data_IF_963859114664
#
_entry.id   IF_963859114664
#
_cell.length_a   1.000
_cell.length_b   1.000
_cell.length_c   1.000
_cell.angle_alpha   90.00
_cell.angle_beta   90.00
_cell.angle_gamma   90.00
#
_symmetry.space_group_name_H-M   'P 1'
#
loop_
_entity.id
_entity.type
_entity.pdbx_description
1 polymer ?
#
# COMPACT_ATOMS: atom_id res chain seq x y z
N UNK A 1 -4.95 15.81 24.57
CA UNK A 1 -5.56 14.15 24.70
C UNK A 1 -6.83 14.61 23.77
N UNK A 2 -6.76 14.41 22.49
CA UNK A 2 -7.53 14.20 21.41
C UNK A 2 -8.64 12.98 21.89
N UNK A 3 -9.70 12.81 22.51
CA UNK A 3 -10.11 11.19 22.45
C UNK A 3 -10.94 11.02 20.61
N UNK A 4 -10.45 10.61 19.83
CA UNK A 4 -10.73 9.75 18.66
C UNK A 4 -12.12 9.03 18.67
N UNK A 5 -13.16 9.51 18.40
CA UNK A 5 -14.08 8.36 18.32
C UNK A 5 -13.91 7.44 17.73
N UNK A 6 -14.33 6.42 18.91
CA UNK A 6 -13.73 4.75 18.80
C UNK A 6 -15.34 4.70 17.46
N UNK A 7 -14.37 3.68 16.53
CA UNK A 7 -15.01 3.88 14.75
C UNK A 7 -14.36 4.66 13.66
N UNK A 8 -13.91 5.80 14.02
CA UNK A 8 -13.52 6.67 12.76
C UNK A 8 -12.48 5.70 11.76
N UNK A 9 -13.38 5.12 10.76
CA UNK A 9 -11.92 4.81 9.51
C UNK A 9 -11.24 5.47 8.34
N UNK A 10 -10.47 6.22 9.46
CA UNK A 10 -8.94 6.85 8.74
C UNK A 10 -8.55 6.63 7.95
N UNK A 11 -8.23 7.12 7.24
CA UNK A 11 -6.83 7.08 6.46
C UNK A 11 -5.81 7.84 6.96
N UNK A 12 -4.91 6.67 7.61
CA UNK A 12 -3.27 6.47 8.33
C UNK A 12 -2.30 7.07 7.30
N UNK A 13 -1.29 7.53 7.29
CA UNK A 13 -0.14 8.20 7.32
C UNK A 13 1.06 8.27 7.92
N UNK A 14 2.22 7.02 7.74
CA UNK A 14 2.86 7.10 8.81
C UNK A 14 4.26 8.37 8.11
N UNK A 15 4.72 9.30 8.85
CA UNK A 15 5.33 10.39 8.73
C UNK A 15 7.07 9.82 9.39
N UNK A 16 7.74 9.89 8.62
CA UNK A 16 9.31 9.74 8.53
C UNK A 16 10.05 11.69 9.11
N UNK A 17 10.35 11.81 10.20
CA UNK A 17 11.15 12.78 10.53
C UNK A 17 11.77 13.41 9.60
N UNK A 18 13.16 12.29 9.27
CA UNK A 18 14.56 12.42 8.48
C UNK A 18 14.27 12.46 7.21
N UNK A 19 12.97 12.12 6.44
CA UNK A 19 12.27 11.82 5.34
C UNK A 19 11.55 13.26 4.50
N UNK A 20 11.67 13.15 3.37
CA UNK A 20 10.43 13.75 2.59
C UNK A 20 9.14 12.86 2.10
N UNK A 21 8.41 13.25 3.32
CA UNK A 21 6.99 13.07 3.57
C UNK A 21 6.00 13.42 2.32
N UNK A 22 6.49 14.06 2.00
CA UNK A 22 5.71 15.10 0.36
C UNK A 22 4.73 14.26 -0.34
N UNK A 23 5.53 13.02 -0.99
CA UNK A 23 4.72 12.40 -1.70
C UNK A 23 3.72 11.44 -1.50
N UNK A 24 4.14 10.66 -0.13
CA UNK A 24 2.89 9.72 0.58
C UNK A 24 1.92 10.49 0.69
N UNK A 25 2.22 11.84 1.91
CA UNK A 25 1.22 12.99 2.37
C UNK A 25 0.21 13.13 0.94
N UNK A 26 1.22 13.98 0.18
CA UNK A 26 -0.27 14.23 -1.30
C UNK A 26 -1.03 12.88 -1.72
N UNK A 27 -0.28 11.88 -1.89
CA UNK A 27 -1.23 10.61 -2.08
C UNK A 27 -2.54 10.52 -1.04
N UNK A 28 -1.85 10.09 0.18
CA UNK A 28 -2.93 9.59 1.44
C UNK A 28 -3.89 11.55 1.79
N UNK A 29 -3.73 12.71 0.98
CA UNK A 29 -4.74 13.43 1.44
C UNK A 29 -5.54 13.60 0.43
N UNK A 30 -4.93 13.42 -0.75
CA UNK A 30 -5.86 13.10 -1.99
C UNK A 30 -6.65 12.56 -2.02
N UNK A 31 -6.25 11.56 -1.53
CA UNK A 31 -6.86 9.92 -1.55
C UNK A 31 -8.45 10.32 -0.25
N UNK A 32 -8.04 10.99 0.84
CA UNK A 32 -8.91 11.38 1.99
C UNK A 32 -9.63 12.84 1.45
N UNK A 33 -9.27 13.52 0.41
CA UNK A 33 -10.38 14.44 -0.08
C UNK A 33 -11.14 13.30 -0.73
N UNK A 34 -11.01 12.57 -1.48
CA UNK A 34 -11.10 11.84 -3.03
C UNK A 34 -12.67 11.05 -1.87
N UNK A 35 -12.51 10.68 -0.97
CA UNK A 35 -13.17 9.77 0.04
C UNK A 35 -14.11 10.23 1.24
N UNK A 36 -14.15 11.49 1.08
CA UNK A 36 -14.56 12.45 2.65
C UNK A 36 -14.47 11.62 3.53
N UNK A 37 -12.87 11.19 4.08
CA UNK A 37 -12.61 10.81 5.51
C UNK A 37 -11.13 11.46 5.85
N UNK A 38 -11.12 11.87 7.30
CA UNK A 38 -10.04 12.17 8.03
C UNK A 38 -8.76 11.58 7.58
N UNK A 39 -8.18 12.23 7.66
CA UNK A 39 -6.81 12.25 7.58
C UNK A 39 -5.73 12.36 9.01
N UNK A 40 -5.21 11.10 9.38
CA UNK A 40 -4.65 10.70 10.58
C UNK A 40 -2.95 10.94 10.44
N UNK A 41 -1.89 11.83 10.29
CA UNK A 41 -0.37 11.10 10.50
C UNK A 41 -0.24 11.03 11.72
N UNK A 42 0.53 9.79 11.40
CA UNK A 42 1.01 9.12 13.05
C UNK A 42 3.11 9.65 12.40
N UNK A 43 3.91 9.55 13.64
CA UNK A 43 4.94 9.86 13.78
C UNK A 43 5.16 9.11 15.23
N UNK A 44 5.90 8.24 15.09
CA UNK A 44 6.21 7.17 15.96
C UNK A 44 7.80 7.71 16.41
N UNK A 45 8.01 7.52 18.18
CA UNK A 45 9.41 8.23 18.69
C UNK A 45 10.14 6.90 19.18
N UNK A 46 10.80 6.47 18.46
CA UNK A 46 11.49 5.08 19.68
C UNK A 46 12.40 5.25 20.81
N UNK A 47 12.07 4.49 21.62
CA UNK A 47 12.76 4.65 22.61
C UNK A 47 14.36 4.64 23.08
N UNK A 48 14.73 5.83 23.57
CA UNK A 48 16.43 6.07 23.91
C UNK A 48 16.66 4.77 24.45
N UNK A 49 17.77 3.88 24.15
CA UNK A 49 18.51 2.28 24.95
C UNK A 49 19.51 3.14 24.80
N UNK A 50 19.90 3.96 25.71
CA UNK A 50 21.39 4.05 26.42
C UNK A 50 21.75 3.59 27.76
N UNK A 51 22.46 1.85 27.47
CA UNK A 51 22.76 1.20 28.39
C UNK A 51 23.90 1.83 29.55
N UNK A 52 24.16 3.18 29.30
CA UNK A 52 25.26 3.72 29.53
C UNK A 52 24.75 5.23 30.74
N UNK A 53 23.34 5.60 30.20
CA UNK A 53 23.07 6.53 31.04
C UNK A 53 21.72 6.13 32.21
N UNK A 54 21.43 6.79 33.36
CA UNK A 54 20.45 6.85 33.88
C UNK A 54 19.34 7.53 33.81
N UNK A 55 20.11 8.53 33.40
CA UNK A 55 19.00 10.12 33.21
C UNK A 55 19.29 10.37 31.65
N UNK A 56 18.98 9.84 30.45
CA UNK A 56 18.99 10.49 29.04
C UNK A 56 17.70 11.34 29.00
N UNK A 57 16.84 11.98 29.66
CA UNK A 57 15.35 12.56 29.59
C UNK A 57 16.22 14.01 28.58
N UNK A 58 17.22 14.64 28.37
CA UNK A 58 16.89 16.26 27.15
C UNK A 58 17.22 15.19 26.05
N UNK A 59 17.62 14.07 25.77
CA UNK A 59 17.85 13.65 24.79
C UNK A 59 16.45 12.72 23.85
N UNK A 60 15.37 12.65 24.72
CA UNK A 60 13.90 12.14 24.64
C UNK A 60 12.96 13.10 24.50
N UNK A 61 13.73 14.41 25.48
CA UNK A 61 12.74 15.56 24.99
C UNK A 61 13.03 16.28 23.99
N UNK A 62 13.99 16.09 23.19
CA UNK A 62 14.76 17.23 22.04
C UNK A 62 14.25 16.28 20.65
N UNK A 63 14.42 14.90 20.83
CA UNK A 63 13.43 13.90 19.57
C UNK A 63 11.67 14.14 19.93
N UNK A 64 11.33 14.00 21.12
CA UNK A 64 9.70 14.61 21.09
C UNK A 64 9.28 15.55 20.31
N UNK A 65 10.58 17.24 20.87
CA UNK A 65 9.95 18.07 20.35
C UNK A 65 10.00 18.51 18.39
N UNK A 66 11.45 17.51 18.35
CA UNK A 66 11.51 17.73 16.84
C UNK A 66 10.39 16.58 16.12
N UNK A 67 10.29 15.59 16.50
CA UNK A 67 8.86 15.07 15.93
C UNK A 67 7.64 16.32 16.22
N UNK A 68 7.49 16.39 17.04
CA UNK A 68 6.09 17.41 17.33
C UNK A 68 6.04 18.57 15.86
N UNK A 69 7.05 19.23 15.90
CA UNK A 69 7.54 20.43 14.94
C UNK A 69 7.60 20.04 13.98
N UNK A 70 8.33 18.37 13.21
CA UNK A 70 7.68 17.81 11.74
C UNK A 70 6.38 17.69 11.46
N UNK A 71 5.48 16.82 12.48
CA UNK A 71 4.00 16.63 12.31
C UNK A 71 3.03 17.61 12.33
N UNK A 72 3.16 18.51 12.94
CA UNK A 72 3.13 20.29 12.95
C UNK A 72 3.05 20.88 11.06
N UNK A 73 4.04 20.87 11.05
CA UNK A 73 4.16 21.06 9.68
C UNK A 73 3.83 20.08 8.60
N UNK A 74 3.83 18.82 8.61
CA UNK A 74 2.90 17.91 8.09
C UNK A 74 1.55 18.44 7.63
N UNK A 75 0.69 18.53 9.47
CA UNK A 75 -0.43 19.13 9.24
C UNK A 75 -0.90 20.25 8.40
N UNK A 76 -0.31 21.08 8.82
CA UNK A 76 -0.12 22.54 7.71
C UNK A 76 -0.39 22.48 6.52
N UNK A 77 0.70 21.69 5.97
CA UNK A 77 0.58 21.37 4.78
C UNK A 77 -0.37 20.74 3.94
N UNK A 78 -1.21 20.07 4.67
CA UNK A 78 -2.07 19.17 4.30
C UNK A 78 -3.28 20.41 4.20
N UNK A 79 -3.42 21.01 5.15
CA UNK A 79 -4.68 22.47 5.65
C UNK A 79 -4.71 23.09 4.46
N UNK A 80 -2.93 23.25 4.00
CA UNK A 80 -3.35 23.92 2.94
C UNK A 80 -3.09 24.03 1.49
N UNK A 81 -3.30 22.03 1.21
CA UNK A 81 -3.40 21.59 0.20
C UNK A 81 -5.21 21.38 0.07
N UNK A 82 -5.66 20.87 0.88
CA UNK A 82 -7.06 20.30 1.27
C UNK A 82 -7.78 20.96 1.97
N UNK A 83 -8.26 21.99 2.28
CA UNK A 83 -8.87 23.12 3.18
C UNK A 83 -9.97 22.02 4.34
N UNK A 84 -10.41 21.16 3.13
CA UNK A 84 -11.85 20.47 3.31
C UNK A 84 -11.87 18.97 4.02
N UNK A 85 -10.25 18.50 3.72
CA UNK A 85 -9.78 17.28 4.77
C UNK A 85 -9.62 18.19 6.24
N UNK A 86 -10.39 17.34 7.35
CA UNK A 86 -10.18 17.05 8.37
C UNK A 86 -8.90 16.40 8.94
N UNK A 87 -7.82 17.23 9.48
CA UNK A 87 -6.28 16.30 9.59
C UNK A 87 -5.83 16.34 10.83
N UNK A 88 -5.16 15.33 11.47
CA UNK A 88 -4.88 15.34 12.78
C UNK A 88 -3.54 14.49 12.99
N UNK A 89 -2.87 15.40 13.63
CA UNK A 89 -1.20 14.55 14.19
C UNK A 89 -1.27 13.94 15.72
N UNK A 90 -0.56 12.72 15.33
CA UNK A 90 -0.32 12.03 16.43
C UNK A 90 0.59 11.80 16.84
N UNK A 91 1.64 12.08 17.97
CA UNK A 91 3.24 11.85 18.25
C UNK A 91 2.94 10.40 19.26
N UNK A 92 3.44 9.49 19.05
CA UNK A 92 3.36 8.49 19.88
C UNK A 92 4.77 7.75 20.26
N UNK A 93 4.67 7.30 21.41
CA UNK A 93 6.13 6.65 22.06
C UNK A 93 6.21 4.99 20.87
N UNK A 94 7.55 5.06 20.92
CA UNK A 94 7.44 3.04 20.30
C UNK A 94 8.23 3.65 18.97
N UNK A 95 8.95 1.77 18.66
CA UNK A 95 9.16 1.70 17.47
C UNK A 95 8.07 1.96 16.34
N UNK A 96 8.34 1.93 15.13
CA UNK A 96 7.45 3.18 14.06
C UNK A 96 6.56 1.85 13.68
N UNK A 97 7.16 0.23 13.36
CA UNK A 97 6.31 -0.64 12.83
C UNK A 97 5.23 -0.94 13.92
N UNK A 98 5.41 -1.56 15.05
CA UNK A 98 4.38 -1.66 15.74
C UNK A 98 3.44 -0.81 16.05
N UNK A 99 3.66 1.21 16.00
CA UNK A 99 2.97 1.84 16.07
C UNK A 99 1.79 1.93 15.15
N UNK A 100 2.47 1.82 14.07
CA UNK A 100 1.45 1.82 12.31
C UNK A 100 0.94 0.32 12.05
N UNK A 101 1.62 -0.34 13.08
CA UNK A 101 0.76 -1.69 12.79
C UNK A 101 -0.81 -1.29 13.74
N UNK A 102 -0.64 -0.97 15.02
CA UNK A 102 -1.48 -0.83 16.07
C UNK A 102 -2.58 0.24 14.82
N UNK A 103 -2.00 1.17 14.61
CA UNK A 103 -3.53 2.11 13.75
C UNK A 103 -3.58 1.42 12.54
N UNK A 104 -2.92 1.04 11.79
CA UNK A 104 -3.73 -0.24 11.31
C UNK A 104 -5.21 -1.15 11.72
N UNK A 105 -5.41 -0.91 12.68
CA UNK A 105 -6.37 -1.64 13.14
C UNK A 105 -7.45 -0.86 12.99
N UNK A 106 -7.96 -0.13 13.12
CA UNK A 106 -9.32 1.19 12.75
C UNK A 106 -8.61 1.77 11.64
N UNK A 107 -7.78 2.07 10.81
CA UNK A 107 -7.95 2.91 9.57
C UNK A 107 -8.56 2.09 8.23
N UNK A 108 -9.00 2.86 7.75
CA UNK A 108 -9.37 2.47 5.85
C UNK A 108 -8.64 1.87 5.52
N UNK A 109 -7.44 2.51 5.40
CA UNK A 109 -6.17 2.11 4.92
C UNK A 109 -5.22 3.23 5.52
N UNK A 110 -3.60 2.34 5.29
CA UNK A 110 -2.22 2.89 5.90
C UNK A 110 -1.95 3.02 4.66
N UNK A 111 -0.98 4.27 4.58
CA UNK A 111 -0.15 5.20 3.71
C UNK A 111 1.10 5.12 4.04
N UNK A 112 2.04 4.33 3.46
CA UNK A 112 3.95 4.15 3.98
C UNK A 112 4.16 5.24 2.58
N UNK A 113 5.56 5.74 2.59
CA UNK A 113 6.31 5.86 2.03
C UNK A 113 7.24 5.10 1.21
N UNK A 114 7.59 4.61 0.35
CA UNK A 114 8.20 3.78 -0.21
C UNK A 114 9.53 4.48 0.07
N UNK A 115 10.87 3.33 0.61
CA UNK A 115 12.13 3.80 0.18
C UNK A 115 12.88 3.13 -1.20
N UNK A 116 12.76 3.83 -2.20
CA UNK A 116 13.72 3.26 -2.74
C UNK A 116 15.03 3.08 -1.94
N UNK A 117 14.94 1.32 -2.27
CA UNK A 117 16.44 0.97 -1.75
C UNK A 117 17.77 1.29 -3.35
N UNK A 118 17.86 2.28 -3.69
CA UNK A 118 19.03 2.75 -4.28
C UNK A 118 20.31 3.08 -3.52
N UNK A 119 20.34 2.25 -2.27
CA UNK A 119 21.17 2.43 -1.45
C UNK A 119 21.44 0.78 -0.90
N UNK A 120 22.37 -0.44 -1.35
CA UNK A 120 21.91 -1.43 -1.41
C UNK A 120 22.73 -2.01 0.00
N UNK A 121 23.08 -1.39 0.85
CA UNK A 121 23.68 -1.33 2.29
C UNK A 121 22.33 -1.32 3.51
N UNK A 122 20.80 -1.10 3.00
CA UNK A 122 19.92 -0.92 3.98
C UNK A 122 18.90 -2.21 4.18
N UNK A 123 19.26 -3.59 3.65
CA UNK A 123 18.87 -4.22 3.21
C UNK A 123 18.15 -5.02 4.79
N UNK A 124 19.28 -4.70 5.55
CA UNK A 124 19.41 -5.45 6.94
C UNK A 124 18.72 -4.16 8.36
N UNK A 125 18.53 -3.04 7.90
CA UNK A 125 18.05 -1.92 8.65
C UNK A 125 17.14 -2.03 9.71
N UNK A 126 17.24 -1.78 10.61
CA UNK A 126 16.40 -1.61 12.13
C UNK A 126 15.15 -0.77 11.61
N UNK A 127 14.97 -0.06 10.56
CA UNK A 127 14.37 0.92 10.21
C UNK A 127 13.11 0.69 9.26
N UNK A 128 13.31 -0.62 8.64
CA UNK A 128 12.37 -1.27 7.35
C UNK A 128 10.56 -0.96 7.71
N UNK A 129 9.75 -0.32 7.77
CA UNK A 129 8.59 0.10 7.91
C UNK A 129 7.68 -0.87 7.08
N UNK A 130 7.79 -0.96 5.54
CA UNK A 130 7.03 -1.17 5.11
C UNK A 130 6.73 -2.71 4.98
N UNK A 131 7.56 -3.45 4.99
CA UNK A 131 7.19 -4.85 4.96
C UNK A 131 6.80 -5.11 6.30
N UNK A 132 7.35 -5.17 7.38
CA UNK A 132 6.42 -4.84 8.65
C UNK A 132 5.32 -4.78 8.80
N UNK A 133 5.11 -3.65 8.56
CA UNK A 133 3.26 -3.17 8.51
C UNK A 133 2.61 -3.94 7.37
N UNK A 134 3.17 -4.05 6.13
CA UNK A 134 2.16 -4.17 5.19
C UNK A 134 1.93 -6.37 5.62
N UNK A 135 2.91 -6.27 6.29
CA UNK A 135 2.48 -8.42 6.60
C UNK A 135 1.93 -8.30 8.36
N UNK A 136 1.85 -7.43 8.82
CA UNK A 136 0.46 -7.38 9.90
C UNK A 136 -0.82 -6.00 9.79
N UNK A 137 -0.79 -5.68 8.76
CA UNK A 137 -2.26 -4.39 8.60
C UNK A 137 -3.40 -5.87 8.44
N UNK A 138 -4.43 -4.79 9.11
CA UNK A 138 -6.06 -5.42 8.74
C UNK A 138 -6.48 -4.81 7.57
N UNK A 139 -6.35 -3.83 7.66
CA UNK A 139 -6.44 -2.77 6.08
C UNK A 139 -5.66 -2.47 4.99
N UNK A 140 -6.04 -2.28 3.77
CA UNK A 140 -5.25 -1.70 2.76
C UNK A 140 -3.97 -1.34 3.18
N UNK A 141 -2.66 -1.38 2.64
CA UNK A 141 -1.25 -0.88 2.68
C UNK A 141 -0.59 -0.29 1.44
N UNK A 142 -0.74 0.92 1.23
CA UNK A 142 -0.41 1.66 -0.07
C UNK A 142 0.71 2.22 0.45
N UNK A 143 1.89 2.04 -0.67
CA UNK A 143 3.56 2.30 -0.47
C UNK A 143 3.62 3.39 -2.28
N UNK A 144 3.98 4.10 -1.67
CA UNK A 144 4.12 5.42 -2.44
C UNK A 144 5.41 5.58 -2.75
N UNK A 145 5.52 5.18 -4.68
CA UNK A 145 7.02 5.68 -4.80
C UNK A 145 7.61 6.74 -4.84
N UNK A 146 8.71 7.29 -4.94
CA UNK A 146 9.34 8.72 -5.43
C UNK A 146 8.58 9.33 -6.85
N UNK A 147 9.53 10.42 -6.82
CA UNK A 147 8.47 11.31 -7.97
C UNK A 147 8.86 10.75 -9.26
N UNK A 148 9.58 9.87 -9.72
CA UNK A 148 9.50 9.72 -11.19
C UNK A 148 8.38 8.91 -12.00
N UNK A 149 7.17 8.82 -11.37
CA UNK A 149 6.31 7.87 -11.48
C UNK A 149 4.93 9.31 -12.50
N UNK A 150 4.90 8.76 -13.72
CA UNK A 150 4.17 9.38 -14.56
C UNK A 150 2.63 9.01 -14.55
N UNK A 151 1.50 8.99 -14.50
CA UNK A 151 0.71 8.18 -15.34
C UNK A 151 -0.01 8.68 -16.65
N UNK A 152 -0.61 7.78 -17.48
CA UNK A 152 -0.81 7.79 -18.48
C UNK A 152 -2.44 8.52 -18.64
N UNK A 153 -3.11 8.88 -19.51
CA UNK A 153 -4.32 8.97 -20.35
C UNK A 153 -4.73 8.56 -21.06
N UNK A 154 -6.08 7.63 -21.21
CA UNK A 154 -6.94 7.67 -20.18
C UNK A 154 -6.56 6.99 -19.04
N UNK A 155 -7.03 7.37 -17.37
CA UNK A 155 -6.02 6.44 -16.45
C UNK A 155 -6.77 5.01 -16.48
N UNK A 156 -5.60 4.28 -15.49
CA UNK A 156 -6.25 2.89 -15.30
C UNK A 156 -5.44 2.41 -13.75
N UNK A 157 -6.16 1.09 -13.07
CA UNK A 157 -5.43 0.40 -11.67
C UNK A 157 -5.04 -0.76 -12.62
N UNK A 158 -3.90 -1.60 -12.23
CA UNK A 158 -3.90 -2.65 -12.56
C UNK A 158 -4.05 -3.55 -11.08
N UNK A 159 -5.02 -4.70 -11.25
CA UNK A 159 -5.03 -5.79 -10.51
C UNK A 159 -4.70 -7.02 -10.31
N UNK A 160 -3.44 -7.01 -9.98
CA UNK A 160 -3.04 -8.44 -10.15
C UNK A 160 -3.21 -9.80 -9.44
N UNK A 161 -4.07 -10.88 -9.95
CA UNK A 161 -4.45 -11.81 -9.61
C UNK A 161 -4.13 -13.27 -9.79
N UNK A 162 -4.02 -14.45 -8.59
CA UNK A 162 -3.92 -15.59 -8.77
C UNK A 162 -4.82 -16.65 -8.54
N UNK A 163 -6.46 -15.98 -8.38
CA UNK A 163 -7.70 -16.73 -8.40
C UNK A 163 -7.08 -17.35 -6.91
N UNK A 164 -6.36 -16.29 -5.79
CA UNK A 164 -6.02 -16.84 -4.43
C UNK A 164 -7.69 -16.17 -3.51
N UNK A 165 -8.03 -16.72 -2.21
CA UNK A 165 -9.12 -15.79 -1.71
C UNK A 165 -8.38 -14.10 -1.44
N UNK A 166 -6.94 -14.10 -1.28
CA UNK A 166 -6.74 -12.76 -1.06
C UNK A 166 -6.41 -11.85 -2.25
N UNK A 167 -6.34 -12.76 -3.62
CA UNK A 167 -6.52 -12.05 -4.86
C UNK A 167 -8.19 -11.44 -5.12
N UNK A 168 -8.81 -11.97 -4.69
CA UNK A 168 -10.84 -12.19 -4.54
C UNK A 168 -10.61 -10.39 -3.63
N UNK A 169 -10.43 -10.44 -2.92
CA UNK A 169 -10.10 -9.45 -1.72
C UNK A 169 -9.78 -7.78 -2.58
N UNK A 170 -8.74 -8.55 -2.67
CA UNK A 170 -7.74 -7.23 -3.88
C UNK A 170 -8.34 -6.68 -5.48
N UNK A 171 -8.99 -8.13 -5.92
CA UNK A 171 -10.00 -7.31 -6.39
C UNK A 171 -11.15 -6.22 -6.75
N UNK A 172 -11.77 -7.12 -5.52
CA UNK A 172 -12.86 -5.67 -5.20
C UNK A 172 -12.41 -4.53 -4.50
N UNK A 173 -11.36 -4.44 -4.01
CA UNK A 173 -10.82 -2.89 -3.81
C UNK A 173 -10.23 -2.41 -4.98
N UNK A 174 -9.57 -3.22 -5.92
CA UNK A 174 -9.31 -2.60 -7.15
C UNK A 174 -10.58 -1.95 -7.60
N UNK A 175 -11.50 -2.63 -7.92
CA UNK A 175 -12.78 -2.27 -8.07
C UNK A 175 -13.71 -0.82 -8.01
N UNK A 176 -13.73 -0.43 -6.55
CA UNK A 176 -13.55 0.54 -5.68
C UNK A 176 -12.64 1.43 -6.05
N UNK A 177 -11.52 1.32 -6.72
CA UNK A 177 -10.56 2.36 -6.50
C UNK A 177 -10.70 3.09 -7.74
N UNK A 178 -10.72 2.23 -8.94
CA UNK A 178 -10.98 2.34 -10.03
C UNK A 178 -12.19 3.33 -10.38
N UNK A 179 -13.90 2.91 -10.19
CA UNK A 179 -14.78 3.58 -10.22
C UNK A 179 -14.18 4.90 -9.70
N UNK A 180 -13.98 4.84 -7.95
CA UNK A 180 -13.89 6.43 -6.99
C UNK A 180 -12.39 7.03 -8.15
N UNK A 181 -11.80 6.66 -9.10
CA UNK A 181 -11.52 7.44 -10.16
C UNK A 181 -11.90 7.79 -11.61
N UNK A 182 -12.82 7.07 -11.57
CA UNK A 182 -13.24 7.29 -13.21
C UNK A 182 -12.13 6.38 -13.96
N UNK A 183 -11.14 5.79 -13.31
CA UNK A 183 -10.25 4.83 -13.89
C UNK A 183 -10.82 3.62 -14.73
N UNK A 184 -9.99 3.53 -15.52
CA UNK A 184 -9.99 1.82 -16.45
C UNK A 184 -9.50 0.95 -15.46
N UNK A 185 -10.09 -0.41 -15.23
CA UNK A 185 -9.42 -1.58 -14.36
C UNK A 185 -8.61 -2.92 -15.35
N UNK A 186 -7.23 -3.04 -15.63
CA UNK A 186 -7.00 -4.22 -15.85
C UNK A 186 -6.53 -5.15 -14.88
N UNK A 187 -7.19 -6.10 -14.83
CA UNK A 187 -7.21 -7.06 -14.71
C UNK A 187 -6.38 -8.21 -15.49
N UNK A 188 -4.76 -8.49 -14.60
CA UNK A 188 -4.03 -9.29 -15.50
C UNK A 188 -3.41 -10.64 -13.99
N UNK A 189 -3.52 -11.57 -14.88
CA UNK A 189 -3.22 -12.98 -14.24
C UNK A 189 -1.84 -13.25 -15.09
N UNK A 190 -0.39 -13.30 -14.32
CA UNK A 190 0.46 -14.00 -14.64
C UNK A 190 0.46 -15.47 -14.66
N UNK A 191 0.41 -16.03 -15.81
CA UNK A 191 1.06 -17.70 -15.58
C UNK A 191 2.29 -17.52 -15.85
N UNK A 192 2.78 -18.45 -15.10
CA UNK A 192 4.27 -19.10 -14.95
C UNK A 192 4.34 -20.70 -15.61
N UNK A 193 5.44 -20.59 -16.58
CA UNK A 193 5.29 -22.12 -17.19
C UNK A 193 5.94 -23.03 -16.20
N UNK A 194 5.03 -23.96 -15.72
CA UNK A 194 5.54 -25.05 -15.09
C UNK A 194 7.05 -25.42 -15.80
N UNK A 195 7.68 -26.21 -15.12
CA UNK A 195 8.70 -26.95 -15.54
C UNK A 195 8.20 -28.37 -16.07
N UNK A 196 7.14 -29.03 -16.17
CA UNK A 196 6.66 -30.16 -16.70
C UNK A 196 4.93 -29.86 -16.47
N UNK A 197 4.78 -29.38 -18.26
CA UNK A 197 3.56 -29.22 -18.57
C UNK A 197 3.20 -30.98 -19.11
N UNK A 198 1.74 -31.02 -18.45
CA UNK A 198 0.82 -32.44 -19.04
C UNK A 198 0.18 -31.93 -20.33
N UNK A 199 -0.64 -30.68 -19.78
CA UNK A 199 -1.50 -30.03 -20.69
C UNK A 199 -0.81 -29.34 -21.88
N UNK A 200 -2.28 -28.88 -23.00
CA UNK A 200 -1.59 -28.09 -23.77
C UNK A 200 -1.97 -26.65 -23.28
N UNK A 201 -1.08 -25.99 -23.20
CA UNK A 201 -0.36 -24.30 -22.66
C UNK A 201 -1.61 -23.49 -23.41
N UNK A 202 -2.22 -23.70 -24.86
CA UNK A 202 -3.36 -23.23 -24.79
C UNK A 202 -5.03 -23.18 -24.24
N UNK A 203 -5.20 -24.41 -23.85
CA UNK A 203 -5.79 -24.59 -23.13
C UNK A 203 -5.96 -24.30 -21.25
N UNK A 204 -4.26 -24.36 -21.04
CA UNK A 204 -4.25 -23.20 -19.37
C UNK A 204 -4.44 -22.38 -19.82
N UNK A 205 -4.00 -21.34 -20.60
CA UNK A 205 -3.95 -19.88 -20.95
C UNK A 205 -5.90 -19.78 -21.47
N UNK A 206 -6.42 -20.72 -21.87
CA UNK A 206 -7.84 -20.29 -21.60
C UNK A 206 -8.51 -20.27 -20.56
N UNK A 207 -8.30 -21.39 -20.25
CA UNK A 207 -9.05 -21.42 -18.69
C UNK A 207 -8.59 -20.55 -17.58
N UNK A 208 -7.36 -20.32 -17.67
CA UNK A 208 -6.96 -18.59 -17.06
C UNK A 208 -8.20 -17.31 -17.31
N UNK A 209 -8.37 -17.37 -18.82
CA UNK A 209 -8.95 -16.40 -18.94
C UNK A 209 -10.46 -16.46 -18.67
N UNK A 210 -11.07 -18.21 -18.77
CA UNK A 210 -12.35 -18.32 -18.15
C UNK A 210 -11.93 -17.55 -16.34
N UNK A 211 -11.51 -18.11 -15.94
CA UNK A 211 -11.43 -17.92 -14.26
C UNK A 211 -11.35 -16.33 -13.93
N UNK A 212 -10.34 -15.77 -14.94
CA UNK A 212 -10.42 -13.85 -14.72
C UNK A 212 -12.05 -13.61 -15.42
N UNK A 213 -12.52 -13.76 -16.16
CA UNK A 213 -13.94 -13.46 -16.35
C UNK A 213 -14.64 -13.90 -15.32
N UNK A 214 -14.91 -14.78 -14.71
CA UNK A 214 -15.98 -15.48 -13.97
C UNK A 214 -15.18 -14.82 -11.79
N UNK A 215 -14.10 -14.13 -12.18
CA UNK A 215 -14.16 -13.51 -10.63
C UNK A 215 -14.35 -12.12 -11.05
N UNK A 216 -14.38 -11.53 -11.91
CA UNK A 216 -14.88 -10.02 -12.04
C UNK A 216 -16.64 -10.07 -12.05
N UNK A 217 -17.00 -11.54 -13.03
CA UNK A 217 -18.88 -10.66 -13.11
C UNK A 217 -19.34 -10.28 -12.70
N UNK A 218 -19.64 -10.43 -11.09
CA UNK A 218 -20.43 -10.17 -9.84
C UNK A 218 -19.55 -8.98 -9.64
N UNK A 219 -18.80 -8.56 -9.57
CA UNK A 219 -18.14 -7.27 -9.43
C UNK A 219 -18.27 -6.10 -10.83
N UNK A 220 -18.11 -6.23 -11.90
CA UNK A 220 -18.66 -6.00 -13.31
C UNK A 220 -20.01 -5.24 -13.29
N UNK A 221 -21.15 -6.17 -12.90
CA UNK A 221 -22.24 -6.00 -12.32
C UNK A 221 -22.37 -4.78 -11.20
N UNK A 222 -21.86 -4.43 -10.66
CA UNK A 222 -21.83 -3.94 -9.44
C UNK A 222 -21.23 -2.29 -9.82
N UNK A 223 -20.03 -2.37 -10.31
CA UNK A 223 -19.50 -1.22 -11.45
C UNK A 223 -19.59 -1.02 -12.72
N UNK A 224 -20.64 -0.95 -13.30
CA UNK A 224 -21.09 -0.85 -14.90
C UNK A 224 -20.15 0.07 -15.44
N UNK A 225 -20.01 1.04 -14.93
CA UNK A 225 -18.84 2.73 -15.40
C UNK A 225 -17.49 2.01 -15.20
N UNK A 226 -16.71 1.06 -14.69
CA UNK A 226 -15.45 0.81 -14.83
C UNK A 226 -15.29 -0.11 -16.15
N UNK A 227 -14.45 0.39 -17.02
CA UNK A 227 -14.18 -0.57 -18.33
C UNK A 227 -13.14 -1.44 -17.72
N UNK A 228 -13.42 -2.92 -17.93
CA UNK A 228 -12.15 -3.67 -17.47
C UNK A 228 -11.73 -4.74 -18.49
N UNK A 229 -10.43 -4.74 -18.28
CA UNK A 229 -9.96 -5.60 -19.58
C UNK A 229 -9.05 -6.73 -18.80
N UNK A 230 -9.05 -7.73 -19.55
CA UNK A 230 -8.42 -8.89 -19.08
C UNK A 230 -7.51 -9.49 -19.38
N UNK A 231 -6.28 -9.42 -18.84
CA UNK A 231 -4.93 -9.56 -19.54
C UNK A 231 -4.49 -10.97 -18.63
N UNK A 232 -3.84 -11.99 -19.86
CA UNK A 232 -3.42 -13.36 -19.02
C UNK A 232 -1.68 -13.11 -20.04
N UNK A 233 -0.90 -13.01 -19.20
CA UNK A 233 0.60 -12.83 -19.32
C UNK A 233 1.77 -13.98 -18.97
N UNK A 234 2.41 -14.22 -20.23
CA UNK A 234 3.41 -15.58 -19.69
C UNK A 234 4.92 -14.90 -19.13
N UNK A 235 5.16 -15.14 -17.77
CA UNK A 235 6.28 -14.54 -17.57
C UNK A 235 6.53 -14.45 -15.49
N UNK A 236 7.79 -13.39 -15.24
CA UNK A 236 7.73 -13.86 -13.86
C UNK A 236 6.59 -13.20 -13.34
N UNK A 237 5.87 -13.39 -12.41
CA UNK A 237 4.62 -12.25 -11.66
C UNK A 237 5.02 -10.64 -11.78
N UNK A 238 6.32 -10.39 -10.98
CA UNK A 238 6.95 -9.13 -10.27
C UNK A 238 6.89 -8.36 -11.39
N UNK A 239 7.70 -9.08 -12.83
CA UNK A 239 7.93 -8.34 -13.84
C UNK A 239 6.87 -7.82 -14.52
N UNK A 240 6.28 -8.75 -15.06
CA UNK A 240 4.87 -8.35 -15.80
C UNK A 240 4.00 -7.70 -15.33
N UNK A 241 3.73 -7.57 -14.00
CA UNK A 241 2.87 -6.94 -13.12
C UNK A 241 3.77 -5.42 -12.78
N UNK A 242 4.87 -5.39 -12.96
CA UNK A 242 5.58 -3.91 -12.41
C UNK A 242 5.64 -2.99 -14.22
N UNK A 243 5.34 -4.17 -15.27
CA UNK A 243 5.61 -3.85 -16.68
C UNK A 243 4.18 -3.49 -16.83
N UNK A 244 3.44 -4.06 -16.53
CA UNK A 244 1.71 -3.57 -16.87
C UNK A 244 1.55 -2.48 -16.00
N UNK A 245 2.00 -2.22 -14.70
CA UNK A 245 1.77 -1.31 -13.98
C UNK A 245 2.44 0.19 -13.86
N UNK A 246 3.52 -0.04 -15.33
CA UNK A 246 4.34 1.19 -15.38
C UNK A 246 3.91 2.63 -15.28
N UNK A 247 2.60 2.70 -16.38
CA UNK A 247 2.38 4.38 -16.01
C UNK A 247 0.59 4.06 -15.21
N UNK A 248 0.09 3.10 -14.80
CA UNK A 248 -1.00 2.57 -13.73
C UNK A 248 -0.68 3.65 -12.57
N UNK A 249 -1.94 4.19 -12.38
CA UNK A 249 -2.23 5.15 -11.32
C UNK A 249 -2.12 4.20 -10.21
N UNK A 250 -2.34 2.77 -9.94
CA UNK A 250 -1.38 2.26 -8.41
C UNK A 250 -1.71 0.34 -9.43
N UNK A 251 -0.93 -0.20 -8.50
CA UNK A 251 -0.73 -1.97 -8.72
C UNK A 251 -1.46 -2.28 -7.32
N UNK A 252 -2.54 -2.95 -7.57
CA UNK A 252 -3.40 -3.89 -6.24
C UNK A 252 -2.90 -5.41 -6.42
N UNK A 253 -2.46 -5.56 -5.49
CA UNK A 253 -2.57 -7.04 -5.49
C UNK A 253 -3.00 -7.60 -3.66
N UNK A 254 -2.94 -8.89 -3.52
CA UNK A 254 -3.14 -9.11 -2.52
C UNK A 254 -2.17 -9.46 -1.71
N UNK A 255 -1.97 -9.69 -0.13
CA UNK A 255 -0.79 -9.77 0.47
C UNK A 255 -0.40 -10.80 0.51
N UNK A 256 -1.26 -12.15 0.08
CA UNK A 256 -0.60 -13.22 -0.41
C UNK A 256 -1.37 -13.80 -1.46
N UNK A 257 -0.49 -14.93 -2.05
CA UNK A 257 -1.03 -15.88 -3.26
C UNK A 257 -0.81 -17.28 -2.90
N UNK A 258 -1.28 -18.31 -4.24
CA UNK A 258 -1.12 -19.57 -4.35
C UNK A 258 0.11 -20.21 -3.46
N UNK A 259 1.01 -19.43 -3.30
CA UNK A 259 2.26 -20.32 -3.56
C UNK A 259 2.83 -19.77 -2.16
N UNK A 260 2.43 -19.52 -0.77
CA UNK A 260 2.59 -19.22 0.21
C UNK A 260 3.31 -19.90 1.09
N UNK A 261 4.53 -20.32 1.34
CA UNK A 261 4.40 -21.04 2.64
C UNK A 261 4.05 -20.71 3.90
N UNK A 262 3.50 -21.22 4.66
CA UNK A 262 2.33 -21.00 6.12
C UNK A 262 3.26 -20.01 6.88
N UNK A 263 4.65 -20.14 6.80
CA UNK A 263 5.35 -18.85 7.80
C UNK A 263 5.34 -17.56 7.48
N UNK A 264 5.37 -17.48 6.02
CA UNK A 264 5.44 -16.18 5.46
C UNK A 264 4.53 -15.15 5.47
N UNK A 265 4.54 -13.94 6.00
CA UNK A 265 3.83 -12.67 6.56
C UNK A 265 3.57 -12.07 4.93
N UNK A 266 4.49 -11.80 4.28
CA UNK A 266 3.64 -11.78 2.87
C UNK A 266 4.50 -12.54 1.58
N UNK A 267 3.50 -12.42 0.67
CA UNK A 267 3.92 -13.04 -0.96
C UNK A 267 5.19 -12.36 -1.33
N UNK A 268 6.03 -13.27 -2.34
CA UNK A 268 7.24 -12.79 -2.63
C UNK A 268 6.86 -12.10 -3.77
N UNK A 269 5.34 -11.93 -4.59
CA UNK A 269 5.04 -11.04 -5.54
C UNK A 269 5.16 -9.69 -4.96
N UNK A 270 4.14 -9.58 -4.08
CA UNK A 270 4.05 -7.80 -3.30
C UNK A 270 5.11 -7.59 -2.80
N UNK A 271 6.42 -8.30 -2.44
CA UNK A 271 7.63 -8.11 -2.03
C UNK A 271 8.43 -7.19 -3.15
N UNK A 272 8.13 -8.13 -4.34
CA UNK A 272 9.62 -7.88 -5.75
C UNK A 272 8.70 -6.44 -6.36
N UNK A 273 7.29 -6.61 -6.30
CA UNK A 273 6.45 -5.29 -6.54
C UNK A 273 6.76 -4.07 -5.65
N UNK A 274 7.35 -3.99 -4.54
CA UNK A 274 7.71 -2.97 -3.51
C UNK A 274 8.65 -2.44 -3.96
N UNK A 275 10.09 -3.37 -4.66
CA UNK A 275 11.24 -2.83 -5.34
C UNK A 275 10.67 -2.47 -6.75
N UNK A 276 10.07 -3.14 -7.54
CA UNK A 276 10.10 -3.00 -8.96
C UNK A 276 9.03 -1.94 -9.49
N UNK A 277 7.51 -1.75 -9.04
CA UNK A 277 6.95 -1.02 -9.60
C UNK A 277 7.33 0.26 -9.24
N UNK A 278 7.18 1.33 -10.50
CA UNK A 278 7.06 2.59 -10.26
C UNK A 278 6.25 3.53 -9.66
N UNK A 279 4.85 2.79 -9.68
CA UNK A 279 3.34 3.42 -9.70
C UNK A 279 3.15 2.96 -8.09
N UNK A 280 2.27 3.06 -7.31
CA UNK A 280 1.81 2.97 -5.59
C UNK A 280 1.46 1.26 -5.83
N UNK A 281 2.04 1.15 -4.94
CA UNK A 281 1.64 -0.50 -4.71
C UNK A 281 0.21 -0.45 -3.29
N UNK A 282 -0.84 -1.10 -3.65
CA UNK A 282 -1.78 -1.50 -2.71
C UNK A 282 -1.66 -2.86 -2.74
N UNK A 283 -1.63 -3.37 -1.30
CA UNK A 283 -1.90 -4.61 -0.89
C UNK A 283 -2.78 -4.43 0.27
N UNK A 284 -3.72 -5.91 0.03
CA UNK A 284 -4.90 -5.97 0.46
C UNK A 284 -5.22 -7.19 1.39
N UNK A 285 -5.38 -7.15 2.29
CA UNK A 285 -5.26 -7.78 3.08
C UNK A 285 -6.30 -8.85 3.26
N UNK A 286 -5.94 -10.04 2.83
CA UNK A 286 -7.63 -11.37 3.34
C UNK A 286 -7.89 -11.24 4.94
N UNK A 287 -9.29 -10.98 5.05
CA UNK A 287 -9.86 -10.76 6.86
C UNK A 287 -9.49 -12.11 7.52
#
# INVERSE_FOLDING_TARGET
>A
MTIHPAGSRDIVVGIDPDRNWHLALAWAADEAQRRRLPLRLVLAVPPQHDTQHVDDTPGETALRQTGSDRLEQACNWVRDRHPEVAVTGDLLGGFPAPVLGGAAREARMIVLGSRHLSRTAEFFSAGSLVVPVTAQAHCPVVVVGDSEHISQQPPYIVAGIDGSASATAALAFAFDEADLRGAALRVVCVWQRPLIMLDDEEVALRAQRTLLSEATAGLSEKYPDVHVTHEVLTGHPVEELARAAEFALAVVVGRRGRGGYTGMRIGSVVHGLLHRAHCPVITVPTD
#
